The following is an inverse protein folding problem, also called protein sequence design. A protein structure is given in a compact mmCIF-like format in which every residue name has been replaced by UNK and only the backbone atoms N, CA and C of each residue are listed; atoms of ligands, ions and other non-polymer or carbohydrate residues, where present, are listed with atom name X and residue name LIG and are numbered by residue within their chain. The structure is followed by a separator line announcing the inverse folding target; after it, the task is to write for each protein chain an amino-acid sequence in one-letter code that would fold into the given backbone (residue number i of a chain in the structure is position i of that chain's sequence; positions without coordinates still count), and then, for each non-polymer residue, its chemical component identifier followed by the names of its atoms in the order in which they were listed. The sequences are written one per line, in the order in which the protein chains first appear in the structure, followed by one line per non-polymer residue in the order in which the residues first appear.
data_IF_509715044490
#
_entry.id   IF_509715044490
#
_cell.length_a   1.000
_cell.length_b   1.000
_cell.length_c   1.000
_cell.angle_alpha   90.00
_cell.angle_beta   90.00
_cell.angle_gamma   90.00
#
_symmetry.space_group_name_H-M   'P 1'
#
loop_
_entity.id
_entity.type
_entity.pdbx_description
1 polymer ?
#
# COMPACT_ATOMS: atom_id res chain seq x y z
N UNK A 1 25.92 11.00 8.99
CA UNK A 1 24.34 11.42 9.32
C UNK A 1 23.51 10.57 8.32
N UNK A 2 22.85 9.52 8.63
CA UNK A 2 21.98 8.61 8.19
C UNK A 2 21.11 9.31 6.83
N UNK A 3 20.96 9.30 5.31
CA UNK A 3 20.52 9.41 4.58
C UNK A 3 18.64 8.67 4.79
N UNK A 4 17.89 9.60 5.44
CA UNK A 4 16.90 8.73 5.08
C UNK A 4 16.02 8.07 4.13
N UNK A 5 16.55 8.66 3.02
CA UNK A 5 15.94 8.09 1.13
C UNK A 5 17.03 6.79 1.22
N UNK A 6 17.79 6.69 1.82
CA UNK A 6 18.62 5.22 1.63
C UNK A 6 18.12 4.64 2.32
N UNK A 7 17.75 4.23 3.67
CA UNK A 7 16.31 3.22 4.27
C UNK A 7 15.67 2.97 3.70
N UNK A 8 14.84 3.42 2.62
CA UNK A 8 13.81 2.74 1.75
C UNK A 8 14.47 2.35 0.22
N UNK A 9 14.96 1.91 -0.11
CA UNK A 9 16.16 1.19 -1.50
C UNK A 9 14.97 1.11 -2.02
N UNK A 10 14.35 0.94 -3.61
CA UNK A 10 13.81 0.53 -4.37
C UNK A 10 14.59 -0.95 -5.00
N UNK A 11 13.72 -1.88 -4.78
CA UNK A 11 14.06 -2.97 -5.14
C UNK A 11 13.15 -3.60 -6.47
N UNK A 12 12.84 -3.61 -7.37
CA UNK A 12 12.18 -4.17 -8.74
C UNK A 12 11.89 -6.07 -8.74
N UNK A 13 12.25 -6.40 -7.26
CA UNK A 13 11.92 -7.83 -6.97
C UNK A 13 10.71 -7.68 -5.69
N UNK A 14 10.86 -6.42 -5.42
CA UNK A 14 10.09 -6.17 -4.42
C UNK A 14 8.64 -5.22 -4.75
N UNK A 15 8.81 -4.79 -5.94
CA UNK A 15 7.68 -4.11 -6.20
C UNK A 15 6.27 -4.88 -6.56
N UNK A 16 5.24 -4.15 -5.79
CA UNK A 16 3.87 -4.42 -5.51
C UNK A 16 2.79 -3.90 -6.74
N UNK A 17 3.32 -2.84 -7.08
CA UNK A 17 2.36 -2.42 -8.11
C UNK A 17 3.48 -0.90 -8.71
N UNK A 18 3.25 -1.37 -10.16
CA UNK A 18 3.79 -0.21 -11.21
C UNK A 18 3.57 1.19 -10.73
N UNK A 19 3.71 2.18 -11.20
CA UNK A 19 3.03 3.55 -11.10
C UNK A 19 1.79 3.51 -12.06
N UNK A 20 1.00 3.69 -11.84
CA UNK A 20 -0.13 3.56 -12.60
C UNK A 20 -1.98 4.44 -11.88
N UNK A 21 -2.57 4.40 -12.49
CA UNK A 21 -3.72 5.21 -11.80
C UNK A 21 -4.67 4.10 -11.25
N UNK A 22 -5.44 4.40 -10.27
CA UNK A 22 -6.47 3.68 -9.24
C UNK A 22 -7.47 4.81 -9.28
N UNK A 23 -8.32 4.22 -10.07
CA UNK A 23 -10.00 5.70 -10.49
C UNK A 23 -11.17 4.76 -9.68
N UNK A 24 -11.08 3.11 -9.29
CA UNK A 24 -11.71 2.28 -8.98
C UNK A 24 -11.57 1.29 -7.77
N UNK A 25 -12.16 0.70 -7.21
CA UNK A 25 -11.65 -0.39 -6.07
C UNK A 25 -11.03 -1.68 -7.02
N UNK A 26 -10.03 -1.56 -6.64
CA UNK A 26 -8.93 -2.16 -7.58
C UNK A 26 -8.03 -3.60 -6.43
N UNK A 27 -7.92 -4.64 -6.53
CA UNK A 27 -6.66 -5.25 -6.08
C UNK A 27 -5.71 -5.92 -7.11
N UNK A 28 -4.63 -5.67 -6.97
CA UNK A 28 -3.62 -5.57 -7.67
C UNK A 28 -2.66 -7.19 -8.05
N UNK A 29 -2.68 -7.44 -8.64
CA UNK A 29 -2.62 -8.99 -9.76
C UNK A 29 -1.33 -9.74 -9.14
N UNK A 30 -0.16 -8.42 -8.74
CA UNK A 30 1.12 -8.89 -7.72
C UNK A 30 1.07 -9.50 -7.00
N UNK A 31 1.52 -10.49 -6.79
CA UNK A 31 2.13 -11.35 -5.11
C UNK A 31 2.97 -11.51 -4.79
N UNK A 32 3.62 -10.97 -4.06
CA UNK A 32 4.99 -11.14 -3.53
C UNK A 32 4.73 -12.33 -2.33
N UNK A 33 6.12 -13.18 -2.54
CA UNK A 33 6.48 -14.25 -1.40
C UNK A 33 7.43 -13.90 -0.93
N UNK A 34 7.15 -13.70 0.32
CA UNK A 34 8.16 -13.11 1.52
C UNK A 34 9.01 -13.94 2.04
N UNK A 35 8.97 -15.23 1.83
CA UNK A 35 9.32 -16.38 2.74
C UNK A 35 9.00 -17.05 3.61
N UNK A 36 9.65 -17.74 4.42
CA UNK A 36 9.07 -18.85 5.46
C UNK A 36 9.64 -18.39 6.59
N UNK A 37 9.53 -16.61 6.88
CA UNK A 37 10.29 -16.25 7.92
C UNK A 37 9.62 -15.11 7.97
N UNK A 38 9.91 -14.23 9.80
CA UNK A 38 9.39 -13.24 9.85
C UNK A 38 9.61 -11.90 9.33
N UNK A 39 9.29 -11.13 8.89
CA UNK A 39 9.60 -10.19 8.22
C UNK A 39 9.38 -8.53 8.57
N UNK A 40 9.83 -7.87 9.40
CA UNK A 40 9.69 -6.68 9.27
C UNK A 40 10.00 -5.85 8.39
N UNK A 41 9.26 -5.02 8.00
CA UNK A 41 9.61 -3.38 6.75
C UNK A 41 8.45 -2.62 6.72
N UNK A 42 8.74 -2.25 5.65
CA UNK A 42 7.87 -1.03 5.61
C UNK A 42 7.51 -1.18 4.53
N UNK A 43 6.26 -0.51 4.30
CA UNK A 43 5.08 -0.30 2.45
C UNK A 43 5.24 1.18 2.62
N UNK A 44 6.31 1.13 1.06
CA UNK A 44 6.17 2.47 0.62
C UNK A 44 5.66 3.02 -0.36
N UNK A 45 5.04 3.78 -0.01
CA UNK A 45 3.99 4.47 -1.52
C UNK A 45 4.26 5.55 -2.19
N UNK A 46 4.97 6.09 -3.41
CA UNK A 46 5.41 6.75 -4.09
C UNK A 46 4.25 7.60 -4.95
N UNK A 47 3.39 8.13 -4.80
CA UNK A 47 2.27 9.16 -4.92
C UNK A 47 2.73 10.41 -5.86
N UNK A 48 2.29 9.89 -7.05
CA UNK A 48 2.41 11.21 -8.27
C UNK A 48 1.60 12.08 -8.52
N UNK A 49 0.45 11.65 -8.42
CA UNK A 49 -1.05 12.30 -8.19
C UNK A 49 -2.03 11.49 -7.56
N UNK A 50 -3.08 12.56 -6.85
CA UNK A 50 -4.29 12.29 -6.31
C UNK A 50 -5.46 13.36 -6.17
N UNK A 51 -6.36 12.80 -6.10
CA UNK A 51 -7.40 13.39 -7.34
C UNK A 51 -8.16 13.68 -5.62
N UNK A 52 -8.53 15.23 -5.03
CA UNK A 52 -8.66 15.11 -4.45
C UNK A 52 -10.33 16.72 -4.62
N UNK A 53 -10.62 16.61 -6.07
CA UNK A 53 -11.37 18.05 -6.24
C UNK A 53 -12.94 17.89 -6.14
N UNK A 54 -13.34 16.98 -5.95
CA UNK A 54 -14.80 16.47 -5.21
C UNK A 54 -14.98 16.65 -3.43
N UNK A 55 -13.75 16.76 -2.86
CA UNK A 55 -13.57 16.67 -1.58
C UNK A 55 -14.16 15.59 -0.46
N UNK A 56 -14.44 14.20 -1.56
CA UNK A 56 -15.10 13.34 -1.14
C UNK A 56 -14.21 12.09 -1.58
N UNK A 57 -12.94 12.21 -1.90
CA UNK A 57 -12.44 11.28 -2.07
C UNK A 57 -11.44 10.67 -1.63
N UNK A 58 -11.46 9.03 -1.39
CA UNK A 58 -10.89 8.15 -0.47
C UNK A 58 -10.41 7.34 -1.02
N UNK A 59 -9.04 7.36 -0.99
CA UNK A 59 -8.19 5.99 -1.51
C UNK A 59 -7.34 5.32 -0.12
N UNK A 60 -7.87 4.05 0.52
CA UNK A 60 -7.96 2.91 1.19
C UNK A 60 -6.24 2.00 0.50
N UNK A 61 -5.54 2.37 0.86
CA UNK A 61 -4.16 1.38 0.50
C UNK A 61 -4.09 0.52 1.66
N UNK A 62 -4.19 -0.81 1.13
CA UNK A 62 -4.20 -1.96 2.19
C UNK A 62 -2.88 -3.28 1.52
N UNK A 63 -2.20 -2.98 2.40
CA UNK A 63 -0.82 -4.42 2.49
C UNK A 63 -1.86 -6.08 2.93
N UNK A 64 -2.34 -6.71 1.98
CA UNK A 64 -3.12 -7.80 2.27
C UNK A 64 -1.87 -9.01 2.39
N UNK A 65 -1.86 -9.63 3.44
CA UNK A 65 -1.35 -10.66 3.67
C UNK A 65 -2.12 -11.97 3.65
N UNK A 66 -1.59 -13.56 3.61
CA UNK A 66 -2.40 -14.50 3.22
C UNK A 66 -1.03 -15.42 3.27
N UNK A 67 -1.63 -16.45 4.07
CA UNK A 67 -0.86 -17.80 3.99
C UNK A 67 -1.09 -18.86 2.59
N UNK A 68 -1.90 -18.63 1.80
CA UNK A 68 -2.85 -19.41 0.59
C UNK A 68 -1.70 -18.48 -0.67
N UNK A 69 -0.59 -19.08 -1.37
CA UNK A 69 0.27 -18.23 -2.72
C UNK A 69 -0.71 -17.76 -3.30
N UNK A 70 -1.97 -18.48 -3.77
CA UNK A 70 -3.12 -17.78 -4.54
C UNK A 70 -3.91 -16.60 -3.92
N UNK A 71 -3.75 -16.15 -2.52
CA UNK A 71 -4.63 -15.06 -2.00
C UNK A 71 -5.83 -15.61 -1.97
N UNK A 72 -6.79 -16.54 -2.46
CA UNK A 72 -8.04 -16.64 -2.95
C UNK A 72 -8.62 -16.90 -1.23
N UNK A 73 -7.95 -17.13 -0.11
CA UNK A 73 -8.79 -17.04 1.15
C UNK A 73 -7.58 -16.60 2.41
N UNK A 74 -8.29 -16.77 3.66
CA UNK A 74 -7.28 -16.45 4.81
C UNK A 74 -6.29 -14.93 4.39
N UNK A 75 -6.70 -14.10 3.69
CA UNK A 75 -6.08 -12.47 3.87
C UNK A 75 -6.58 -11.52 4.92
N UNK A 76 -5.62 -11.33 5.19
CA UNK A 76 -5.40 -10.41 6.51
C UNK A 76 -5.01 -9.28 5.99
N UNK A 77 -5.25 -7.91 6.75
CA UNK A 77 -4.57 -6.35 6.55
C UNK A 77 -3.27 -6.41 7.70
N UNK A 78 -2.16 -6.06 6.62
CA UNK A 78 -1.16 -6.03 7.50
C UNK A 78 -0.58 -4.90 7.99
N UNK A 79 -0.67 -3.86 7.00
CA UNK A 79 -1.10 -2.30 7.09
C UNK A 79 -2.10 -1.61 6.40
N UNK A 80 -2.07 -0.42 6.12
CA UNK A 80 -2.67 0.71 5.66
C UNK A 80 -2.99 1.89 5.73
N UNK A 81 -2.80 2.55 5.02
CA UNK A 81 -2.85 4.06 4.76
C UNK A 81 -4.40 4.30 4.05
N UNK A 82 -5.03 5.62 4.88
CA UNK A 82 -5.94 6.35 4.12
C UNK A 82 -5.52 7.39 3.18
N UNK A 83 -5.64 7.82 1.89
CA UNK A 83 -5.62 8.93 1.44
C UNK A 83 -6.53 9.48 0.32
N UNK A 84 -6.11 10.76 0.07
CA UNK A 84 -7.52 11.21 -0.97
C UNK A 84 -8.06 12.88 0.50
N UNK A 85 -9.17 13.19 0.02
CA UNK A 85 -9.89 13.93 1.31
C UNK A 85 -10.10 13.26 2.35
N UNK A 86 -9.27 12.61 3.18
CA UNK A 86 -9.18 12.19 4.56
C UNK A 86 -10.64 12.23 5.34
N UNK A 87 -11.39 11.76 5.85
CA UNK A 87 -12.25 12.07 6.86
C UNK A 87 -11.99 12.10 8.27
N UNK A 88 -10.93 12.23 8.59
CA UNK A 88 -10.38 12.64 10.45
C UNK A 88 -8.80 12.36 9.67
N UNK A 89 -8.13 13.49 10.29
CA UNK A 89 -8.66 15.02 10.26
C UNK A 89 -9.62 15.51 9.36
N UNK A 90 -10.99 15.95 9.56
CA UNK A 90 -11.21 16.77 7.74
C UNK A 90 -10.74 17.64 7.53
N UNK A 91 -10.91 17.90 5.97
CA UNK A 91 -10.38 18.74 5.09
C UNK A 91 -8.61 18.36 4.67
N UNK A 92 -8.53 17.30 5.65
CA UNK A 92 -6.61 16.76 5.58
C UNK A 92 -6.39 16.29 3.67
N UNK A 93 -6.07 16.90 3.01
CA UNK A 93 -5.94 16.58 1.49
C UNK A 93 -4.59 15.69 1.25
N UNK A 94 -4.47 14.70 0.56
CA UNK A 94 -3.45 13.88 0.49
C UNK A 94 -2.42 14.31 -0.91
N UNK A 95 -1.17 15.34 -0.57
CA UNK A 95 -0.42 15.52 -2.01
C UNK A 95 0.32 14.58 -2.13
N UNK A 96 1.32 14.87 -3.24
CA UNK A 96 2.14 13.97 -3.80
C UNK A 96 3.45 13.56 -2.97
N UNK A 97 4.08 12.85 -3.04
CA UNK A 97 5.11 12.20 -2.16
C UNK A 97 5.11 10.70 -1.68
N UNK A 98 6.05 10.67 -1.11
CA UNK A 98 6.27 9.68 -0.74
C UNK A 98 5.78 9.04 0.90
N UNK A 99 5.18 8.28 0.95
CA UNK A 99 4.47 7.46 2.05
C UNK A 99 5.29 6.45 2.93
N UNK A 100 5.54 6.01 4.00
CA UNK A 100 6.28 4.90 4.29
C UNK A 100 5.00 4.38 5.53
N UNK A 101 4.66 3.28 5.62
CA UNK A 101 3.82 1.70 6.60
C UNK A 101 4.63 0.61 6.70
N UNK A 102 5.14 0.87 8.46
CA UNK A 102 5.81 -0.02 8.73
C UNK A 102 4.67 -1.21 8.98
N UNK A 103 5.23 -2.68 8.46
CA UNK A 103 4.37 -3.37 8.57
C UNK A 103 5.20 -5.04 9.39
N UNK A 104 4.39 -5.74 9.82
CA UNK A 104 5.01 -7.33 10.02
C UNK A 104 4.41 -7.68 8.85
N UNK A 105 4.69 -9.21 9.19
CA UNK A 105 3.69 -10.44 8.42
C UNK A 105 3.32 -11.38 9.38
N UNK A 106 3.60 -11.63 10.65
CA UNK A 106 2.64 -12.26 11.49
C UNK A 106 2.19 -11.72 12.30
N UNK A 107 0.32 -11.91 12.54
CA UNK A 107 -0.74 -11.86 13.74
C UNK A 107 -0.76 -12.82 14.15
N UNK A 108 -0.91 -12.59 15.31
CA UNK A 108 -1.23 -13.90 16.09
C UNK A 108 -0.26 -15.26 16.73
N UNK A 109 0.68 -14.98 15.51
CA UNK A 109 1.65 -16.15 15.72
C UNK A 109 1.23 -16.90 14.61
N UNK A 110 0.82 -16.03 13.64
CA UNK A 110 0.44 -17.05 12.20
C UNK A 110 1.21 -16.18 11.52
N UNK A 111 2.33 -16.56 10.38
CA UNK A 111 3.00 -15.87 9.28
C UNK A 111 1.82 -15.83 8.01
N UNK A 112 2.22 -14.70 7.54
CA UNK A 112 1.44 -14.19 5.97
C UNK A 112 2.68 -14.16 5.06
N UNK A 113 2.98 -15.45 4.37
CA UNK A 113 4.22 -15.02 3.35
C UNK A 113 4.05 -14.48 2.42
N UNK A 114 2.37 -14.46 1.83
CA UNK A 114 1.90 -14.14 0.52
C UNK A 114 1.71 -12.44 0.87
N UNK A 115 1.76 -11.55 -0.14
CA UNK A 115 1.31 -10.23 -0.21
C UNK A 115 0.70 -9.71 -0.99
N UNK A 116 0.10 -8.96 -1.38
CA UNK A 116 -0.42 -7.82 -2.33
C UNK A 116 -1.04 -6.32 -1.98
N UNK A 117 -1.12 -5.88 -3.13
CA UNK A 117 -1.94 -4.41 -2.73
C UNK A 117 -3.42 -4.68 -3.28
N UNK A 118 -4.12 -3.96 -1.96
CA UNK A 118 -5.38 -3.61 -2.31
C UNK A 118 -5.86 -2.36 -2.42
N UNK A 119 -6.91 -1.68 -3.37
CA UNK A 119 -6.74 -0.21 -2.86
C UNK A 119 -8.69 -0.27 -2.88
N UNK A 120 -8.96 0.34 -1.96
CA UNK A 120 -10.65 0.79 -1.97
C UNK A 120 -10.92 1.89 -2.34
N UNK A 121 -11.57 2.20 -2.85
CA UNK A 121 -11.74 4.03 -3.86
C UNK A 121 -13.32 4.26 -3.39
N UNK A 122 -13.58 5.38 -2.71
CA UNK A 122 -14.74 5.48 -2.65
C UNK A 122 -15.05 7.41 -2.86
N UNK A 123 -16.25 7.76 -2.77
CA UNK A 123 -16.16 8.92 -3.20
C UNK A 123 -16.61 9.36 -4.99
N UNK A 124 -16.88 10.64 -5.27
CA UNK A 124 -16.59 11.10 -6.77
C UNK A 124 -15.32 10.92 -7.49
N UNK A 125 -14.80 9.86 -7.72
CA UNK A 125 -13.66 9.60 -8.46
C UNK A 125 -13.50 9.78 -9.85
N UNK A 126 -13.10 10.59 -10.95
CA UNK A 126 -13.30 10.58 -12.21
C UNK A 126 -11.65 10.71 -12.89
N UNK A 127 -10.47 10.59 -12.29
CA UNK A 127 -8.81 10.50 -12.01
C UNK A 127 -8.51 9.27 -11.42
N UNK A 128 -8.30 9.86 -9.95
CA UNK A 128 -7.91 8.68 -8.90
C UNK A 128 -6.87 9.37 -8.81
N UNK A 129 -6.14 8.03 -8.36
CA UNK A 129 -4.70 8.08 -7.52
C UNK A 129 -3.49 7.49 -8.69
N UNK A 130 -2.55 8.41 -8.53
CA UNK A 130 -1.37 7.25 -9.13
C UNK A 130 -0.46 7.16 -8.41
N UNK A 131 0.16 5.73 -8.28
CA UNK A 131 0.68 5.31 -7.14
C UNK A 131 1.46 4.14 -7.48
N UNK A 132 2.80 4.39 -7.38
CA UNK A 132 4.02 2.89 -6.87
C UNK A 132 3.84 2.73 -5.17
N UNK A 133 4.10 1.28 -5.49
CA UNK A 133 4.06 0.72 -4.25
C UNK A 133 5.42 -0.52 -4.13
N UNK A 134 6.01 -0.78 -3.06
CA UNK A 134 6.93 -1.14 -3.01
C UNK A 134 7.30 -1.83 -1.32
N UNK A 135 8.03 -2.75 -1.36
CA UNK A 135 8.34 -3.46 0.07
C UNK A 135 9.83 -2.96 -0.06
N UNK A 136 10.50 -2.01 1.20
CA UNK A 136 11.92 -2.23 2.19
C UNK A 136 11.90 -2.82 2.81
N UNK A 137 12.95 -3.05 3.20
CA UNK A 137 13.42 -4.01 4.60
C UNK A 137 14.24 -3.07 5.06
N UNK A 138 14.20 -3.23 6.46
CA UNK A 138 15.04 -2.43 7.38
C UNK A 138 16.44 -2.82 7.26
#
# INVERSE_FOLDING_TARGET
MANLYSQFTYDNSLLLKAAGLVATTTTESTILNLGDGLVDGYLVLDVSACEVASTDEIYLVCLEGSTVAAMTSASVTLAQIEMGNATAPADADTTTGRFVVPFRNEQNGVLYPYVRIYTEVAGNVATGINFLAFIAKD
#
